data_IF_343272428638
#
_entry.id   IF_343272428638
#
_cell.length_a   1.000
_cell.length_b   1.000
_cell.length_c   1.000
_cell.angle_alpha   90.00
_cell.angle_beta   90.00
_cell.angle_gamma   90.00
#
_symmetry.space_group_name_H-M   'P 1'
#
loop_
_entity.id
_entity.type
_entity.pdbx_description
1 polymer ?
#
# COMPACT_ATOMS: atom_id res chain seq x y z
N UNK A 1 -24.14 14.64 -40.37
CA UNK A 1 -23.18 13.16 -40.03
C UNK A 1 -22.51 14.02 -38.77
N UNK A 2 -23.37 14.33 -37.50
CA UNK A 2 -22.91 14.43 -36.47
C UNK A 2 -21.76 13.04 -35.66
N UNK A 3 -20.51 13.85 -35.79
CA UNK A 3 -19.68 12.69 -35.22
C UNK A 3 -19.73 12.81 -33.45
N UNK A 4 -20.21 11.54 -32.85
CA UNK A 4 -20.12 11.54 -31.70
C UNK A 4 -18.65 11.35 -31.52
N UNK A 5 -18.03 12.41 -30.88
CA UNK A 5 -16.73 13.10 -29.92
C UNK A 5 -17.05 11.71 -28.64
N UNK A 6 -16.33 10.72 -28.93
CA UNK A 6 -16.17 9.78 -27.84
C UNK A 6 -15.40 10.03 -26.74
N UNK A 7 -16.21 10.99 -25.70
CA UNK A 7 -16.03 11.17 -24.11
C UNK A 7 -14.42 10.40 -23.94
N UNK A 8 -13.80 11.17 -23.76
CA UNK A 8 -11.53 10.19 -23.61
C UNK A 8 -12.33 9.86 -21.88
N UNK A 9 -12.72 8.76 -21.45
CA UNK A 9 -12.83 8.00 -20.65
C UNK A 9 -11.77 8.60 -19.56
N UNK A 10 -12.40 9.12 -18.30
CA UNK A 10 -11.90 9.77 -17.23
C UNK A 10 -10.96 8.81 -16.81
N UNK A 11 -9.71 8.37 -16.58
CA UNK A 11 -8.30 7.55 -16.07
C UNK A 11 -8.88 7.77 -14.10
N UNK A 12 -9.68 6.21 -14.16
CA UNK A 12 -9.63 6.04 -12.78
C UNK A 12 -8.42 6.03 -11.90
N UNK A 13 -7.11 5.72 -12.60
CA UNK A 13 -5.79 5.36 -11.30
C UNK A 13 -5.58 6.86 -12.08
N UNK A 14 -4.35 7.30 -11.54
CA UNK A 14 -3.79 8.68 -11.71
C UNK A 14 -2.03 8.02 -11.06
N UNK A 15 -0.67 8.53 -12.22
CA UNK A 15 0.42 7.95 -11.79
C UNK A 15 1.03 8.74 -11.71
N UNK A 16 2.07 9.42 -10.55
CA UNK A 16 2.41 10.39 -10.09
C UNK A 16 4.23 9.79 -9.43
N UNK A 17 5.15 10.59 -9.90
CA UNK A 17 6.69 10.16 -9.54
C UNK A 17 7.23 11.42 -8.43
N UNK A 18 7.53 11.15 -7.36
CA UNK A 18 8.53 12.33 -6.64
C UNK A 18 9.45 11.42 -6.31
N UNK A 19 10.54 12.88 -6.40
CA UNK A 19 11.92 12.56 -5.72
C UNK A 19 12.37 13.82 -4.58
N UNK A 20 13.06 14.00 -3.49
CA UNK A 20 13.79 14.10 -3.01
C UNK A 20 14.67 14.86 -2.96
N UNK A 21 15.33 14.87 -4.34
CA UNK A 21 16.90 15.00 -4.74
C UNK A 21 16.46 15.84 -6.11
N UNK A 22 16.27 17.12 -5.97
CA UNK A 22 15.95 17.74 -7.05
C UNK A 22 17.83 18.22 -7.94
N UNK A 23 18.76 18.42 -7.52
CA UNK A 23 19.36 18.35 -8.68
C UNK A 23 20.78 17.36 -7.67
N UNK A 24 21.91 17.43 -9.16
CA UNK A 24 23.17 16.70 -8.46
C UNK A 24 24.05 17.18 -9.00
N UNK A 25 25.26 17.33 -7.91
CA UNK A 25 26.62 18.20 -9.01
C UNK A 25 27.05 17.38 -9.85
N UNK A 26 27.26 18.32 -10.93
CA UNK A 26 27.64 17.74 -12.76
C UNK A 26 28.49 16.62 -12.69
N UNK A 27 29.87 16.70 -11.81
CA UNK A 27 30.68 16.00 -11.72
C UNK A 27 30.26 14.68 -10.65
N UNK A 28 29.43 14.48 -10.33
CA UNK A 28 29.54 13.47 -9.33
C UNK A 28 28.19 12.05 -9.56
N UNK A 29 28.45 11.12 -9.10
CA UNK A 29 27.24 10.12 -9.43
C UNK A 29 26.64 10.12 -8.31
N UNK A 30 25.12 9.71 -8.29
CA UNK A 30 24.65 9.40 -7.07
C UNK A 30 23.78 7.89 -7.38
N UNK A 31 24.67 7.06 -6.38
CA UNK A 31 24.27 5.82 -6.30
C UNK A 31 22.95 5.62 -5.23
N UNK A 32 21.84 4.61 -6.21
CA UNK A 32 20.75 4.33 -4.98
C UNK A 32 19.97 5.91 -4.50
N UNK A 33 19.74 6.45 -5.92
CA UNK A 33 18.29 7.69 -6.23
C UNK A 33 17.34 7.22 -6.23
N UNK A 34 16.53 7.77 -4.76
CA UNK A 34 14.99 7.16 -4.89
C UNK A 34 13.93 7.76 -5.52
N UNK A 35 13.33 7.45 -5.85
CA UNK A 35 11.59 7.67 -6.60
C UNK A 35 10.90 7.00 -6.14
N UNK A 36 10.22 7.56 -5.68
CA UNK A 36 8.86 7.27 -4.84
C UNK A 36 7.89 7.09 -6.31
N UNK A 37 7.17 6.16 -6.67
CA UNK A 37 5.94 6.00 -7.67
C UNK A 37 4.66 5.78 -6.58
N UNK A 38 3.82 6.84 -7.31
CA UNK A 38 2.57 6.73 -6.52
C UNK A 38 1.58 5.90 -7.69
N UNK A 39 0.99 4.98 -7.51
CA UNK A 39 -0.75 5.03 -8.02
C UNK A 39 -2.11 5.42 -6.89
N UNK A 40 -3.15 6.33 -7.49
CA UNK A 40 -3.45 6.96 -6.83
C UNK A 40 -5.13 6.53 -7.47
N UNK A 41 -5.82 5.67 -6.97
CA UNK A 41 -6.96 5.64 -7.40
C UNK A 41 -8.00 6.84 -7.14
N UNK A 42 -9.42 6.89 -8.14
CA UNK A 42 -10.29 7.67 -7.56
C UNK A 42 -10.60 7.84 -6.31
N UNK A 43 -11.40 8.91 -5.82
CA UNK A 43 -12.61 8.47 -4.41
C UNK A 43 -13.63 7.80 -4.71
N UNK A 44 -14.11 7.17 -3.80
CA UNK A 44 -15.62 6.49 -3.79
C UNK A 44 -16.69 7.11 -4.56
N UNK A 45 -16.46 8.11 -4.14
CA UNK A 45 -18.03 9.15 -4.78
C UNK A 45 -17.76 9.42 -6.43
N UNK A 46 -16.31 9.52 -7.00
CA UNK A 46 -16.72 9.50 -8.19
C UNK A 46 -16.92 8.06 -9.05
N UNK A 47 -16.92 7.08 -8.66
CA UNK A 47 -17.07 5.59 -9.08
C UNK A 47 -18.04 4.79 -8.93
N UNK A 48 -19.49 5.99 -9.16
CA UNK A 48 -20.99 4.87 -8.87
C UNK A 48 -21.11 4.57 -10.30
N UNK A 49 -21.25 3.15 -10.06
CA UNK A 49 -21.55 2.07 -11.08
C UNK A 49 -20.26 1.28 -11.99
N UNK A 50 -19.70 1.50 -11.48
CA UNK A 50 -18.13 0.88 -12.20
C UNK A 50 -17.42 0.20 -11.63
N UNK A 51 -18.04 -0.02 -9.93
CA UNK A 51 -17.55 -1.68 -9.32
C UNK A 51 -17.32 -3.17 -9.76
N UNK A 52 -16.56 -4.03 -9.74
CA UNK A 52 -16.50 -4.95 -10.26
C UNK A 52 -16.97 -5.77 -9.31
N UNK A 53 -18.04 -7.15 -8.96
CA UNK A 53 -18.35 -8.04 -8.09
C UNK A 53 -17.16 -8.79 -7.49
N UNK A 54 -17.31 -8.95 -6.34
CA UNK A 54 -16.44 -10.35 -5.83
C UNK A 54 -17.15 -11.54 -5.31
N UNK A 55 -15.85 -12.42 -4.95
CA UNK A 55 -16.36 -13.49 -4.87
C UNK A 55 -14.86 -13.69 -3.73
N UNK A 56 -15.51 -13.81 -2.57
CA UNK A 56 -14.65 -14.16 -1.28
C UNK A 56 -14.85 -15.17 -0.89
N UNK A 57 -13.68 -16.16 -0.57
CA UNK A 57 -13.57 -17.60 0.36
C UNK A 57 -13.06 -17.12 1.74
N UNK A 58 -13.82 -17.04 2.63
CA UNK A 58 -12.85 -16.92 3.97
C UNK A 58 -12.83 -18.70 4.57
N UNK A 59 -11.44 -18.53 4.57
CA UNK A 59 -10.88 -19.82 5.01
C UNK A 59 -10.38 -19.61 6.60
N UNK A 60 -11.28 -19.80 7.84
CA UNK A 60 -10.84 -19.75 8.86
C UNK A 60 -10.15 -20.94 9.53
N UNK A 61 -9.47 -21.11 10.09
CA UNK A 61 -8.20 -22.42 11.20
C UNK A 61 -9.32 -22.56 12.10
N UNK A 62 -9.74 -23.74 12.59
CA UNK A 62 -10.67 -23.81 13.39
C UNK A 62 -9.88 -24.55 14.59
N UNK A 63 -8.57 -24.66 14.63
CA UNK A 63 -7.33 -25.59 15.51
C UNK A 63 -7.69 -24.60 17.04
N UNK A 64 -7.01 -25.98 17.76
CA UNK A 64 -7.19 -25.54 19.11
C UNK A 64 -7.13 -24.31 20.31
N UNK A 65 -6.24 -23.55 19.13
CA UNK A 65 -5.45 -22.14 20.15
C UNK A 65 -6.63 -21.35 19.65
N UNK A 66 -7.57 -21.29 18.82
CA UNK A 66 -8.67 -20.20 18.98
C UNK A 66 -9.86 -19.90 19.77
N UNK A 67 -9.94 -20.90 20.78
CA UNK A 67 -10.82 -21.15 22.32
C UNK A 67 -10.14 -21.51 23.64
N UNK A 68 -8.55 -21.59 23.53
CA UNK A 68 -7.46 -22.01 24.25
C UNK A 68 -6.43 -21.19 24.48
N UNK A 69 -5.73 -20.77 25.54
CA UNK A 69 -4.63 -20.17 25.65
C UNK A 69 -3.50 -21.26 25.66
N UNK A 70 -3.51 -21.81 26.36
CA UNK A 70 -3.20 -23.49 27.08
C UNK A 70 -3.65 -24.60 26.19
N UNK A 71 -2.40 -25.15 26.06
CA UNK A 71 -2.69 -26.56 25.47
C UNK A 71 -3.39 -27.98 26.12
N UNK A 72 -3.88 -27.46 27.28
CA UNK A 72 -4.11 -28.30 28.39
C UNK A 72 -6.16 -27.60 28.57
N UNK A 73 -6.55 -27.13 27.86
CA UNK A 73 -8.12 -26.29 27.88
C UNK A 73 -8.30 -25.38 29.19
N UNK A 74 -7.59 -25.11 30.04
CA UNK A 74 -7.74 -24.29 31.36
C UNK A 74 -7.85 -23.62 31.50
N UNK A 75 -7.30 -22.54 30.36
CA UNK A 75 -7.41 -21.01 29.80
C UNK A 75 -8.43 -20.48 28.65
N UNK A 76 -9.70 -20.76 28.61
CA UNK A 76 -10.48 -20.59 27.64
C UNK A 76 -10.16 -18.87 27.07
N UNK A 77 -10.12 -18.53 25.82
CA UNK A 77 -10.05 -17.15 24.96
C UNK A 77 -11.51 -16.79 24.42
N UNK A 78 -11.41 -15.81 23.80
CA UNK A 78 -12.75 -15.52 22.86
C UNK A 78 -12.32 -15.34 21.36
N UNK A 79 -10.91 -16.07 20.98
CA UNK A 79 -10.43 -15.44 19.32
C UNK A 79 -11.59 -15.97 18.17
N UNK A 80 -11.56 -17.03 18.56
CA UNK A 80 -12.89 -17.08 17.64
C UNK A 80 -13.69 -17.15 17.48
N UNK A 81 -14.43 -16.38 18.42
CA UNK A 81 -15.80 -15.22 18.71
C UNK A 81 -15.53 -14.16 18.31
N UNK A 82 -14.20 -13.35 18.48
CA UNK A 82 -13.59 -12.32 17.75
C UNK A 82 -13.60 -12.37 16.12
N UNK A 83 -13.38 -13.23 15.85
CA UNK A 83 -13.39 -13.51 14.91
C UNK A 83 -15.00 -13.78 13.83
N UNK A 84 -15.67 -14.54 14.71
CA UNK A 84 -17.29 -14.19 14.43
C UNK A 84 -17.83 -13.14 14.23
N UNK A 85 -17.42 -12.47 15.12
CA UNK A 85 -17.97 -10.89 15.29
C UNK A 85 -17.44 -9.90 13.91
N UNK A 86 -15.76 -9.98 13.50
CA UNK A 86 -15.26 -9.24 12.57
C UNK A 86 -15.65 -10.06 11.71
N UNK A 87 -16.36 -11.09 11.16
CA UNK A 87 -16.81 -12.23 10.15
C UNK A 87 -18.24 -11.18 9.53
N UNK A 88 -19.35 -10.73 11.16
CA UNK A 88 -20.35 -9.79 10.62
C UNK A 88 -20.15 -8.69 10.07
N UNK A 89 -19.16 -8.18 9.73
CA UNK A 89 -18.40 -6.69 9.15
C UNK A 89 -18.12 -7.15 7.68
N UNK A 90 -17.80 -8.26 7.47
CA UNK A 90 -17.33 -8.52 6.33
C UNK A 90 -18.62 -8.76 5.28
N UNK A 91 -19.59 -9.98 6.12
CA UNK A 91 -20.70 -9.76 5.74
C UNK A 91 -21.83 -8.51 5.33
N UNK A 92 -21.56 -7.99 5.84
CA UNK A 92 -22.45 -6.64 5.97
C UNK A 92 -21.69 -5.38 4.80
N UNK A 93 -20.24 -5.54 4.70
CA UNK A 93 -20.10 -4.72 3.78
C UNK A 93 -20.19 -5.33 2.06
N UNK A 94 -20.35 -6.66 2.37
CA UNK A 94 -19.79 -7.54 0.87
C UNK A 94 -21.96 -7.33 0.82
N UNK A 95 -22.23 -6.81 1.18
CA UNK A 95 -24.27 -6.62 0.79
C UNK A 95 -24.56 -5.12 0.25
N UNK A 96 -23.31 -4.55 0.05
CA UNK A 96 -22.76 -3.00 -1.03
C UNK A 96 -23.72 -3.38 -2.37
N UNK A 97 -23.47 -4.48 -3.26
CA UNK A 97 -24.25 -5.03 -4.06
C UNK A 97 -24.30 -6.98 -4.09
N UNK A 98 -25.72 -6.82 -3.83
CA UNK A 98 -26.45 -8.20 -3.29
C UNK A 98 -25.75 -9.39 -4.65
N UNK A 99 -25.45 -9.06 -5.35
CA UNK A 99 -24.54 -9.95 -6.38
C UNK A 99 -23.04 -10.32 -5.86
N UNK A 100 -22.62 -9.61 -4.97
CA UNK A 100 -20.93 -10.06 -4.20
C UNK A 100 -21.43 -11.56 -3.40
N UNK A 101 -20.43 -12.12 -3.34
CA UNK A 101 -20.43 -13.84 -2.83
C UNK A 101 -19.17 -13.73 -1.63
N UNK A 102 -19.87 -14.79 -1.12
CA UNK A 102 -19.19 -15.70 0.24
C UNK A 102 -19.53 -16.66 0.57
N UNK A 103 -18.35 -17.81 0.16
CA UNK A 103 -18.15 -18.62 1.13
C UNK A 103 -17.58 -18.67 2.38
N UNK A 104 -17.83 -19.65 3.17
CA UNK A 104 -17.05 -19.90 4.54
C UNK A 104 -16.38 -21.38 4.80
N UNK A 105 -15.04 -21.66 4.84
CA UNK A 105 -14.89 -22.66 4.90
C UNK A 105 -13.91 -22.46 6.18
N UNK A 106 -14.52 -23.50 6.90
CA UNK A 106 -13.98 -23.78 8.38
C UNK A 106 -13.33 -25.40 8.62
N UNK A 107 -11.46 -25.07 9.03
CA UNK A 107 -10.98 -26.22 8.95
C UNK A 107 -9.97 -26.67 9.50
N UNK A 108 -9.41 -27.95 9.67
CA UNK A 108 -8.12 -28.00 10.80
C UNK A 108 -7.13 -28.96 9.70
N UNK A 109 -7.35 -30.09 10.04
CA UNK A 109 -6.73 -31.16 9.12
C UNK A 109 -7.70 -31.88 8.28
N UNK A 110 -8.58 -31.50 8.17
CA UNK A 110 -10.04 -31.85 7.65
C UNK A 110 -10.69 -30.28 6.99
N UNK A 111 -11.62 -30.39 6.26
CA UNK A 111 -12.65 -29.29 5.90
C UNK A 111 -14.09 -29.51 7.18
N UNK A 112 -14.14 -29.22 7.51
CA UNK A 112 -15.08 -29.17 8.92
C UNK A 112 -16.59 -28.59 8.57
N UNK A 113 -16.17 -27.24 7.83
CA UNK A 113 -17.55 -26.66 7.31
C UNK A 113 -17.07 -26.13 6.14
N UNK A 114 -18.18 -26.27 5.29
CA UNK A 114 -17.86 -25.25 3.92
C UNK A 114 -19.45 -25.20 3.45
N UNK A 115 -19.47 -24.16 2.70
CA UNK A 115 -20.66 -23.64 1.70
C UNK A 115 -20.09 -23.34 0.51
N UNK A 116 -21.08 -23.63 -0.56
CA UNK A 116 -20.88 -22.79 -1.77
C UNK A 116 -21.17 -21.20 -1.31
N UNK A 117 -20.84 -20.57 -2.80
CA UNK A 117 -20.65 -19.31 -2.79
C UNK A 117 -22.44 -18.50 -2.82
N UNK A 118 -22.22 -17.68 -1.66
CA UNK A 118 -23.89 -17.37 -1.49
C UNK A 118 -23.94 -16.38 -1.97
N UNK A 119 -24.50 -15.30 -2.25
CA UNK A 119 -25.08 -14.15 -2.89
C UNK A 119 -25.43 -13.52 -1.90
N UNK A 120 -25.19 -12.29 -1.59
CA UNK A 120 -25.46 -11.15 -0.38
C UNK A 120 -26.43 -10.64 -0.22
N UNK A 121 -27.63 -11.47 -1.06
CA UNK A 121 -28.92 -11.33 -0.75
C UNK A 121 -29.37 -11.31 1.18
N UNK A 122 -30.09 -11.04 1.43
CA UNK A 122 -30.83 -11.12 2.59
C UNK A 122 -30.91 -12.51 3.19
N UNK A 123 -31.16 -13.33 2.23
CA UNK A 123 -31.34 -14.50 2.96
C UNK A 123 -29.78 -15.42 2.74
N UNK A 124 -29.16 -15.02 1.82
CA UNK A 124 -27.88 -15.38 2.00
C UNK A 124 -26.81 -14.64 3.11
N UNK A 125 -26.82 -13.58 3.36
CA UNK A 125 -26.17 -13.17 4.67
C UNK A 125 -27.03 -13.92 5.84
N UNK A 126 -28.03 -14.17 5.54
CA UNK A 126 -28.43 -15.10 6.74
C UNK A 126 -27.82 -15.88 7.24
N UNK A 127 -27.71 -16.61 5.91
CA UNK A 127 -26.93 -18.18 5.57
C UNK A 127 -25.86 -18.19 6.08
N UNK A 128 -24.70 -17.20 5.52
CA UNK A 128 -23.79 -16.79 5.94
C UNK A 128 -23.11 -16.87 7.57
N UNK A 129 -24.05 -15.99 8.14
CA UNK A 129 -24.21 -15.63 9.59
C UNK A 129 -24.34 -16.81 10.43
N UNK A 130 -25.63 -17.51 9.84
CA UNK A 130 -25.59 -18.85 11.01
C UNK A 130 -24.68 -20.01 10.55
N UNK A 131 -23.96 -20.15 9.25
CA UNK A 131 -22.95 -20.60 9.14
C UNK A 131 -21.27 -20.64 9.71
N UNK A 132 -20.83 -18.84 9.89
CA UNK A 132 -19.95 -18.53 11.02
C UNK A 132 -20.54 -19.10 12.02
N UNK A 133 -22.01 -18.62 12.82
CA UNK A 133 -21.84 -18.80 14.29
C UNK A 133 -22.15 -20.02 14.68
N UNK A 134 -22.01 -20.76 13.95
CA UNK A 134 -21.69 -22.04 13.44
C UNK A 134 -20.28 -22.81 13.82
N UNK A 135 -19.68 -22.66 13.52
CA UNK A 135 -18.47 -22.86 13.82
C UNK A 135 -17.59 -22.82 15.12
N UNK A 136 -16.76 -24.42 15.39
CA UNK A 136 -16.68 -24.54 16.93
C UNK A 136 -15.36 -24.86 16.74
N UNK A 137 -14.27 -24.47 17.65
CA UNK A 137 -12.89 -25.05 17.76
C UNK A 137 -12.65 -26.25 17.53
N UNK A 138 -11.38 -26.82 17.18
CA UNK A 138 -11.04 -28.23 16.93
C UNK A 138 -10.39 -28.74 17.77
N UNK A 139 -10.22 -29.53 18.68
CA UNK A 139 -8.35 -29.94 19.21
C UNK A 139 -7.29 -30.60 18.41
N UNK A 140 -7.56 -30.45 17.25
CA UNK A 140 -6.13 -30.89 16.81
C UNK A 140 -5.60 -29.76 15.78
N UNK A 141 -3.99 -29.84 15.30
CA UNK A 141 -3.44 -29.18 14.79
C UNK A 141 -4.66 -28.66 13.39
N UNK A 142 -3.90 -27.69 12.90
CA UNK A 142 -4.31 -27.66 11.59
C UNK A 142 -3.54 -27.67 10.64
N UNK A 143 -3.81 -28.40 9.20
CA UNK A 143 -3.14 -28.24 8.10
C UNK A 143 -3.14 -27.41 6.90
N UNK A 144 -2.70 -26.22 6.78
CA UNK A 144 -2.84 -24.95 5.49
C UNK A 144 -3.78 -25.12 4.53
N UNK A 145 -2.87 -26.23 3.83
CA UNK A 145 -3.12 -26.86 2.63
C UNK A 145 -4.71 -26.63 2.40
N UNK A 146 -5.63 -27.49 3.45
CA UNK A 146 -6.53 -28.35 3.26
C UNK A 146 -7.38 -27.29 3.30
N UNK A 147 -8.21 -26.38 4.44
CA UNK A 147 -8.72 -24.65 3.84
C UNK A 147 -8.19 -23.88 2.67
N UNK A 148 -7.00 -23.96 2.52
CA UNK A 148 -6.98 -23.17 1.23
C UNK A 148 -6.87 -23.69 -0.56
N UNK A 149 -6.87 -25.33 -0.65
CA UNK A 149 -7.09 -26.17 -1.28
C UNK A 149 -8.75 -26.27 -1.42
N UNK A 150 -9.37 -25.93 -0.85
CA UNK A 150 -11.23 -26.10 -0.24
C UNK A 150 -12.13 -24.42 -0.66
N UNK A 151 -10.89 -23.68 -0.45
CA UNK A 151 -11.00 -22.35 -1.20
C UNK A 151 -10.77 -21.94 -2.66
N UNK A 152 -9.18 -22.86 -2.92
CA UNK A 152 -9.08 -22.26 -4.50
C UNK A 152 -10.20 -23.21 -5.64
N UNK A 153 -10.75 -24.49 -4.70
CA UNK A 153 -11.70 -25.53 -5.65
C UNK A 153 -12.84 -24.72 -5.47
N UNK A 154 -13.88 -23.90 -4.50
CA UNK A 154 -15.03 -23.11 -4.73
C UNK A 154 -14.64 -22.35 -5.87
N UNK A 155 -13.54 -21.44 -5.57
CA UNK A 155 -13.13 -20.40 -6.66
C UNK A 155 -13.04 -20.96 -7.88
N UNK A 156 -12.80 -21.78 -8.23
CA UNK A 156 -12.43 -22.48 -9.69
C UNK A 156 -13.46 -23.34 -10.31
N UNK A 157 -14.65 -23.80 -9.08
CA UNK A 157 -16.01 -23.99 -9.25
C UNK A 157 -16.39 -23.00 -10.31
N UNK A 158 -16.20 -21.26 -10.50
CA UNK A 158 -17.17 -20.53 -11.01
C UNK A 158 -16.92 -20.86 -12.41
N UNK A 159 -17.88 -20.59 -13.16
CA UNK A 159 -17.90 -20.13 -14.54
C UNK A 159 -17.37 -19.19 -15.12
N UNK A 160 -16.67 -19.67 -16.46
CA UNK A 160 -15.71 -18.61 -17.59
C UNK A 160 -16.40 -17.24 -16.98
N UNK A 161 -17.86 -17.03 -17.63
CA UNK A 161 -18.51 -15.66 -17.59
C UNK A 161 -18.37 -15.43 -15.96
N UNK A 162 -18.90 -16.06 -15.22
CA UNK A 162 -18.54 -15.41 -14.08
C UNK A 162 -17.17 -15.01 -13.21
N UNK A 163 -16.18 -15.67 -14.02
CA UNK A 163 -15.00 -15.19 -13.52
C UNK A 163 -14.58 -13.77 -14.35
N UNK A 164 -15.20 -14.05 -15.47
CA UNK A 164 -14.94 -12.57 -15.72
C UNK A 164 -16.03 -11.01 -16.03
N UNK A 165 -16.68 -11.11 -14.66
CA UNK A 165 -17.96 -10.38 -14.23
C UNK A 165 -17.07 -10.12 -12.43
N UNK A 166 -16.53 -11.02 -11.84
CA UNK A 166 -16.36 -11.57 -10.25
C UNK A 166 -14.72 -11.57 -10.08
N UNK A 167 -14.36 -10.84 -9.15
CA UNK A 167 -13.14 -11.12 -8.71
C UNK A 167 -13.05 -12.26 -7.81
N UNK A 168 -12.19 -13.06 -7.86
CA UNK A 168 -11.68 -13.96 -6.53
C UNK A 168 -11.17 -13.64 -5.31
N UNK A 169 -11.23 -13.86 -4.54
CA UNK A 169 -10.58 -13.44 -3.26
C UNK A 169 -10.38 -14.52 -2.32
N UNK A 170 -9.43 -14.92 -1.45
CA UNK A 170 -9.35 -15.65 -0.25
C UNK A 170 -8.82 -15.09 1.02
N UNK A 171 -10.08 -14.74 1.57
CA UNK A 171 -9.51 -13.94 3.49
C UNK A 171 -9.22 -15.67 4.17
N UNK A 172 -7.82 -15.80 4.53
CA UNK A 172 -7.51 -16.54 5.27
C UNK A 172 -7.25 -16.18 6.66
N UNK A 173 -7.65 -16.67 8.37
CA UNK A 173 -7.46 -16.47 9.06
C UNK A 173 -7.40 -17.68 9.84
N UNK A 174 -5.54 -17.56 10.82
CA UNK A 174 -4.83 -18.44 11.96
C UNK A 174 -4.76 -17.91 13.12
N UNK A 175 -4.32 -18.82 14.06
CA UNK A 175 -3.62 -18.47 15.48
C UNK A 175 -2.36 -19.03 15.52
N UNK A 176 -2.12 -20.29 14.75
CA UNK A 176 -0.82 -20.86 14.84
C UNK A 176 0.42 -21.17 13.41
N UNK A 177 0.95 -22.41 13.78
CA UNK A 177 2.16 -23.10 12.78
C UNK A 177 1.30 -24.11 12.06
N UNK A 178 1.32 -23.70 11.21
CA UNK A 178 1.60 -25.71 9.71
C UNK A 178 3.05 -26.08 9.71
N UNK A 179 3.63 -26.95 10.42
CA UNK A 179 5.14 -27.20 10.73
C UNK A 179 5.49 -27.44 9.20
N UNK A 180 4.58 -28.26 8.24
CA UNK A 180 4.26 -29.10 7.52
C UNK A 180 4.19 -28.59 6.00
N UNK A 181 3.66 -26.98 6.19
CA UNK A 181 3.46 -26.08 5.33
C UNK A 181 4.39 -25.53 4.44
N UNK A 182 4.56 -25.44 2.90
CA UNK A 182 5.77 -25.21 2.42
C UNK A 182 5.10 -24.11 1.71
N UNK A 183 6.42 -23.44 0.69
CA UNK A 183 5.58 -21.90 -0.32
C UNK A 183 5.26 -22.98 -1.23
N UNK A 184 5.42 -23.80 -1.91
CA UNK A 184 4.53 -24.70 -3.30
C UNK A 184 3.16 -25.17 -2.92
N UNK A 185 2.86 -25.00 -2.07
CA UNK A 185 1.29 -25.21 -0.97
C UNK A 185 0.70 -24.15 -1.56
N UNK A 186 0.98 -23.27 -1.39
CA UNK A 186 0.11 -21.81 -2.14
C UNK A 186 -0.80 -21.84 -2.87
N UNK A 187 -1.68 -21.72 -3.19
CA UNK A 187 -2.37 -21.39 -4.24
C UNK A 187 -2.20 -19.91 -5.14
N UNK A 188 -1.67 -19.79 -5.86
CA UNK A 188 -1.09 -18.55 -6.43
C UNK A 188 -2.47 -17.92 -7.27
N UNK A 189 -3.13 -18.43 -7.77
CA UNK A 189 -4.20 -18.16 -8.78
C UNK A 189 -4.97 -16.69 -8.34
N UNK A 190 -5.46 -16.60 -6.96
CA UNK A 190 -5.98 -15.93 -6.00
C UNK A 190 -5.41 -15.01 -5.15
N UNK A 191 -5.53 -14.07 -5.04
CA UNK A 191 -5.17 -13.26 -3.98
C UNK A 191 -5.15 -13.41 -2.70
N UNK A 192 -4.40 -13.63 -1.71
CA UNK A 192 -4.53 -14.63 -0.11
C UNK A 192 -3.89 -12.91 1.01
N UNK A 193 -5.10 -12.75 1.67
CA UNK A 193 -5.41 -11.67 2.79
C UNK A 193 -5.40 -12.50 3.72
N UNK A 194 -3.96 -13.05 4.36
CA UNK A 194 -3.64 -13.54 5.78
C UNK A 194 -3.61 -12.80 6.57
N UNK A 195 -4.50 -13.01 7.86
CA UNK A 195 -4.43 -12.49 9.28
C UNK A 195 -3.83 -13.35 10.43
N UNK A 196 -3.11 -13.16 10.47
CA UNK A 196 -2.51 -14.05 11.65
C UNK A 196 -2.37 -13.68 12.93
N UNK A 197 -2.88 -14.00 14.13
CA UNK A 197 -3.99 -13.86 15.61
C UNK A 197 -2.77 -14.11 16.27
N UNK A 198 -2.62 -13.16 17.32
CA UNK A 198 -1.47 -13.26 18.24
C UNK A 198 -0.21 -13.54 17.89
N UNK A 199 0.66 -14.10 19.25
CA UNK A 199 1.90 -14.02 18.96
C UNK A 199 2.55 -15.47 18.65
N UNK A 200 1.73 -16.32 18.61
CA UNK A 200 1.48 -17.81 18.30
C UNK A 200 1.36 -17.88 17.17
N UNK A 201 0.77 -17.06 15.82
CA UNK A 201 0.53 -17.31 14.16
C UNK A 201 2.31 -17.28 13.94
N UNK A 202 2.21 -17.67 12.69
CA UNK A 202 3.19 -18.21 11.63
C UNK A 202 3.33 -16.72 10.88
N UNK A 203 4.12 -16.02 11.37
CA UNK A 203 4.56 -14.54 10.27
C UNK A 203 5.21 -15.15 9.09
N UNK A 204 5.88 -16.28 8.83
CA UNK A 204 6.69 -16.22 7.35
C UNK A 204 5.48 -16.92 6.26
N UNK A 205 4.87 -17.78 6.96
CA UNK A 205 4.06 -18.17 6.43
C UNK A 205 2.86 -17.53 5.49
N UNK A 206 2.46 -16.96 6.81
CA UNK A 206 0.99 -16.18 6.15
C UNK A 206 1.85 -14.82 4.95
N UNK A 207 2.95 -14.04 5.12
CA UNK A 207 3.86 -12.81 4.71
C UNK A 207 3.95 -14.15 3.41
N UNK A 208 4.52 -15.33 3.15
CA UNK A 208 4.08 -15.69 1.97
C UNK A 208 3.52 -16.03 1.56
N UNK A 209 2.03 -16.44 1.54
CA UNK A 209 0.57 -16.34 1.43
C UNK A 209 0.53 -15.31 0.67
N UNK A 210 0.65 -13.84 1.27
CA UNK A 210 0.63 -12.36 0.49
C UNK A 210 1.35 -12.20 -0.29
N UNK A 211 2.85 -12.52 0.05
CA UNK A 211 3.73 -12.04 -1.13
C UNK A 211 3.59 -13.00 -2.76
N UNK A 212 3.49 -13.87 -2.98
CA UNK A 212 3.00 -14.75 -3.70
C UNK A 212 2.19 -14.67 -4.90
N UNK A 213 1.31 -14.60 -3.72
CA UNK A 213 -0.42 -14.13 -4.45
C UNK A 213 -1.28 -12.56 -4.98
N UNK A 214 -0.16 -11.83 -4.83
CA UNK A 214 -0.53 -9.95 -4.32
C UNK A 214 -1.54 -9.92 -3.44
N UNK A 215 -1.75 -10.52 -2.61
CA UNK A 215 -2.94 -10.25 -1.13
C UNK A 215 -2.02 -9.72 -0.20
N UNK A 216 -2.24 -9.86 1.00
CA UNK A 216 -1.94 -8.77 2.32
C UNK A 216 -2.07 -9.59 2.85
N UNK A 217 -1.11 -9.21 4.34
CA UNK A 217 -0.61 -9.94 5.83
C UNK A 217 -0.63 -8.98 6.88
N UNK A 218 -2.00 -9.24 7.50
CA UNK A 218 -2.24 -8.60 8.33
C UNK A 218 -2.15 -9.42 9.95
N UNK A 219 -0.57 -8.76 10.99
CA UNK A 219 -0.56 -9.16 12.25
C UNK A 219 -1.52 -8.77 13.13
N UNK A 220 -2.41 -9.52 13.61
CA UNK A 220 -3.25 -8.91 14.99
C UNK A 220 -2.73 -8.90 16.55
N UNK A 221 -2.30 -8.57 16.84
CA UNK A 221 -1.68 -8.73 18.32
C UNK A 221 -2.67 -8.98 19.54
N UNK A 222 -2.28 -10.00 20.60
CA UNK A 222 -3.35 -10.32 21.80
C UNK A 222 -4.40 -8.73 21.93
N UNK A 223 -3.41 -7.45 22.18
CA UNK A 223 -4.26 -6.50 22.81
C UNK A 223 -4.94 -6.14 21.98
N UNK A 224 -4.98 -6.14 20.75
CA UNK A 224 -5.55 -5.84 19.82
C UNK A 224 -7.02 -6.38 18.89
N UNK A 225 -6.88 -7.66 19.49
CA UNK A 225 -7.73 -8.86 19.08
C UNK A 225 -9.04 -8.22 19.00
N UNK A 226 -9.44 -7.77 20.20
CA UNK A 226 -10.67 -7.35 20.52
C UNK A 226 -11.27 -6.26 19.70
N UNK A 227 -10.26 -5.09 19.40
CA UNK A 227 -10.54 -3.94 18.65
C UNK A 227 -9.88 -3.81 17.15
N UNK A 228 -9.24 -4.68 16.98
CA UNK A 228 -8.53 -4.48 15.42
C UNK A 228 -8.83 -4.80 14.80
N UNK A 229 -9.23 -6.46 15.14
CA UNK A 229 -9.80 -7.82 13.99
C UNK A 229 -10.48 -7.07 13.43
N UNK A 230 -11.78 -6.70 14.07
CA UNK A 230 -13.04 -6.33 13.27
C UNK A 230 -13.08 -5.01 12.65
N UNK A 231 -12.40 -3.99 12.70
CA UNK A 231 -11.81 -2.75 12.55
C UNK A 231 -11.07 -3.34 10.63
N UNK A 232 -9.83 -3.89 11.07
CA UNK A 232 -9.12 -4.44 10.13
C UNK A 232 -9.90 -5.68 8.72
N UNK A 233 -10.87 -5.96 8.97
CA UNK A 233 -11.85 -7.51 8.27
C UNK A 233 -12.50 -6.29 7.95
N UNK A 234 -13.13 -5.38 8.09
CA UNK A 234 -14.44 -3.89 7.72
C UNK A 234 -12.94 -3.29 6.68
N UNK A 235 -12.40 -2.56 7.22
CA UNK A 235 -11.54 -2.28 6.03
C UNK A 235 -10.96 -3.10 4.87
N UNK A 236 -10.63 -4.29 4.77
CA UNK A 236 -10.42 -5.39 3.93
C UNK A 236 -11.78 -5.43 3.08
N UNK A 237 -12.56 -5.85 3.59
CA UNK A 237 -13.89 -5.51 3.15
C UNK A 237 -14.91 -4.35 1.96
N UNK A 238 -14.77 -3.38 3.02
CA UNK A 238 -15.18 -2.34 2.30
C UNK A 238 -13.76 -1.63 0.42
N UNK A 239 -12.64 -2.20 1.01
CA UNK A 239 -11.40 -2.37 -0.17
C UNK A 239 -12.06 -3.25 -1.19
N UNK A 240 -12.10 -4.70 -0.87
CA UNK A 240 -12.36 -5.53 -1.89
C UNK A 240 -13.61 -5.22 -2.81
N UNK A 241 -14.42 -5.19 -1.88
CA UNK A 241 -15.87 -4.50 -2.58
C UNK A 241 -16.00 -3.15 -3.97
N UNK A 242 -14.88 -2.66 -3.52
CA UNK A 242 -14.43 -0.64 -4.51
C UNK A 242 -13.40 -1.20 -5.58
N UNK A 243 -13.08 -2.41 -5.93
CA UNK A 243 -12.39 -2.44 -6.61
C UNK A 243 -12.57 -1.81 -8.03
N UNK A 244 -11.17 -0.59 -8.86
CA UNK A 244 -11.80 0.33 -9.76
C UNK A 244 -10.83 -0.24 -10.91
N UNK A 245 -9.32 -0.66 -10.65
CA UNK A 245 -8.58 -1.11 -11.38
C UNK A 245 -8.04 -2.22 -11.40
N UNK A 246 -8.51 -3.33 -12.29
CA UNK A 246 -7.51 -4.60 -12.29
C UNK A 246 -6.58 -4.87 -13.07
N UNK A 247 -5.85 -6.45 -12.69
CA UNK A 247 -4.55 -6.09 -13.07
C UNK A 247 -2.91 -4.68 -13.58
N UNK A 248 -3.53 -3.87 -12.67
CA UNK A 248 -2.67 -2.85 -12.86
C UNK A 248 -1.05 -3.40 -12.61
N UNK A 249 -0.43 -2.87 -13.69
CA UNK A 249 1.04 -2.82 -13.76
C UNK A 249 1.77 -1.54 -14.46
N UNK A 250 2.78 -1.34 -13.70
CA UNK A 250 3.46 -0.15 -14.16
C UNK A 250 5.21 -0.63 -14.60
N UNK A 251 5.00 0.42 -15.78
CA UNK A 251 6.08 -0.27 -16.46
C UNK A 251 7.34 1.09 -16.23
N UNK A 252 8.77 0.65 -16.46
CA UNK A 252 9.78 1.87 -15.69
C UNK A 252 10.50 1.71 -17.18
N UNK A 253 11.43 3.12 -17.50
CA UNK A 253 12.23 3.28 -18.66
C UNK A 253 13.42 4.23 -18.29
N UNK A 254 14.65 3.92 -18.26
CA UNK A 254 15.58 4.64 -18.04
C UNK A 254 15.90 5.36 -19.41
N UNK A 255 16.03 6.63 -19.38
CA UNK A 255 15.97 7.68 -20.40
C UNK A 255 17.40 8.30 -20.59
N UNK A 256 18.47 8.04 -19.89
CA UNK A 256 19.88 8.28 -20.01
C UNK A 256 20.90 7.24 -20.16
N UNK A 257 21.86 6.82 -21.08
CA UNK A 257 22.79 5.55 -21.56
C UNK A 257 23.44 5.27 -20.37
N UNK A 258 23.66 6.15 -18.90
CA UNK A 258 24.08 5.52 -18.23
C UNK A 258 23.40 5.73 -17.00
N UNK A 259 22.04 5.53 -16.70
CA UNK A 259 20.87 5.88 -15.62
C UNK A 259 20.54 4.66 -15.67
N UNK A 260 20.76 3.48 -14.58
CA UNK A 260 20.12 1.90 -14.61
C UNK A 260 19.60 2.31 -13.54
N UNK A 261 18.18 1.33 -13.53
CA UNK A 261 17.31 0.75 -12.22
C UNK A 261 18.29 0.10 -11.11
N UNK A 262 18.52 -0.07 -10.32
CA UNK A 262 19.39 -0.71 -9.02
C UNK A 262 18.69 -1.77 -8.22
N UNK A 263 17.50 -0.88 -8.27
CA UNK A 263 16.49 -1.58 -6.92
C UNK A 263 15.32 -1.08 -6.82
N UNK A 264 14.42 -2.17 -6.92
CA UNK A 264 13.11 -2.15 -6.40
C UNK A 264 12.46 -2.06 -5.19
N UNK A 265 11.27 -1.35 -4.44
CA UNK A 265 10.65 -2.30 -3.13
C UNK A 265 9.69 -2.62 -3.54
N UNK A 266 9.78 -3.93 -3.25
CA UNK A 266 8.71 -4.86 -3.04
C UNK A 266 7.49 -5.14 -2.02
N UNK A 267 7.65 -4.47 -1.25
CA UNK A 267 6.87 -4.22 -0.26
C UNK A 267 6.12 -2.60 0.60
N UNK A 268 5.22 -2.49 0.74
CA UNK A 268 4.48 -1.19 1.27
C UNK A 268 3.59 -1.80 2.50
N UNK A 269 3.45 -0.98 3.39
CA UNK A 269 2.62 -1.57 5.07
C UNK A 269 1.58 0.03 4.67
N UNK A 270 0.45 -0.68 4.52
CA UNK A 270 -0.82 0.28 4.51
C UNK A 270 -1.71 -0.26 5.35
N UNK A 271 -2.39 0.70 6.81
CA UNK A 271 -3.39 0.30 7.50
C UNK A 271 -2.53 -0.75 8.49
N UNK A 272 -1.62 -0.75 8.77
CA UNK A 272 -0.58 -2.17 9.33
C UNK A 272 -0.60 -3.45 8.46
N UNK A 273 -1.27 -3.55 7.32
CA UNK A 273 -1.23 -4.82 6.64
C UNK A 273 0.15 -4.47 6.07
N UNK A 274 0.86 -5.04 5.45
CA UNK A 274 2.00 -5.98 4.65
C UNK A 274 1.29 -6.33 3.24
N UNK A 275 1.69 -5.13 2.12
CA UNK A 275 1.58 -5.46 0.95
C UNK A 275 2.56 -6.04 0.28
N UNK A 276 2.87 -6.68 -0.65
CA UNK A 276 3.99 -6.78 -1.63
C UNK A 276 3.83 -7.15 -3.10
N UNK A 277 4.37 -6.56 -3.84
CA UNK A 277 4.52 -6.52 -5.15
C UNK A 277 5.54 -7.01 -6.04
N UNK A 278 4.83 -7.62 -7.48
CA UNK A 278 6.00 -8.58 -8.15
C UNK A 278 6.48 -7.60 -8.85
N UNK A 279 8.23 -7.53 -8.78
CA UNK A 279 9.24 -6.86 -9.27
C UNK A 279 9.78 -7.69 -10.42
N UNK A 280 10.15 -6.69 -11.20
CA UNK A 280 11.53 -7.31 -12.32
C UNK A 280 12.12 -6.21 -13.02
N UNK A 281 13.68 -6.23 -12.88
CA UNK A 281 14.62 -5.45 -13.61
C UNK A 281 14.72 -6.30 -14.74
N UNK A 282 15.06 -5.47 -15.88
CA UNK A 282 15.46 -6.08 -17.23
C UNK A 282 16.94 -6.23 -17.03
N UNK A 283 17.27 -7.57 -17.75
CA UNK A 283 19.21 -7.61 -17.87
C UNK A 283 19.95 -6.68 -18.38
N UNK A 284 19.80 -5.78 -18.67
CA UNK A 284 20.33 -4.48 -18.70
C UNK A 284 20.16 -3.39 -18.07
N UNK A 285 19.14 -3.63 -17.01
CA UNK A 285 18.72 -2.47 -16.13
C UNK A 285 18.31 -0.99 -16.49
N UNK A 286 17.89 -0.71 -17.48
CA UNK A 286 17.55 0.03 -18.40
C UNK A 286 15.54 0.18 -18.11
N UNK A 287 15.34 -1.28 -17.96
CA UNK A 287 13.60 -1.10 -17.73
C UNK A 287 13.22 -1.72 -16.38
N UNK A 288 11.95 -1.61 -15.94
CA UNK A 288 11.67 -2.43 -15.03
C UNK A 288 10.02 -2.45 -15.11
N UNK A 289 9.37 -3.43 -14.73
CA UNK A 289 8.05 -4.06 -14.25
C UNK A 289 7.66 -4.06 -12.63
N UNK A 290 6.43 -3.35 -12.29
CA UNK A 290 6.17 -3.63 -11.23
C UNK A 290 4.67 -4.04 -10.82
N UNK A 291 4.23 -5.28 -10.74
CA UNK A 291 2.52 -5.77 -10.82
C UNK A 291 2.02 -5.22 -9.68
N UNK A 292 1.39 -4.16 -9.47
CA UNK A 292 0.78 -3.42 -8.47
C UNK A 292 -1.19 -4.10 -8.10
N UNK A 293 -1.92 -4.94 -9.03
CA UNK A 293 -2.56 -6.00 -8.60
C UNK A 293 -3.98 -5.06 -9.17
N UNK A 294 -4.45 -5.29 -8.19
CA UNK A 294 -5.67 -5.24 -7.97
C UNK A 294 -5.97 -3.35 -7.47
N UNK A 295 -6.77 -2.04 -7.89
CA UNK A 295 -6.67 -1.26 -6.98
C UNK A 295 -8.15 -0.53 -6.66
N UNK A 296 -8.36 -0.38 -5.32
CA UNK A 296 -9.74 0.03 -4.98
C UNK A 296 -10.28 0.88 -4.68
N UNK A 297 -11.36 2.01 -4.55
CA UNK A 297 -11.45 3.32 -4.64
C UNK A 297 -10.85 4.20 -3.76
N UNK A 298 -10.27 5.24 -3.75
CA UNK A 298 -9.34 5.98 -2.80
C UNK A 298 -7.95 5.11 -2.49
N UNK A 299 -7.79 4.02 -2.85
CA UNK A 299 -6.46 3.75 -2.32
C UNK A 299 -5.25 4.26 -3.01
N UNK A 300 -4.26 4.17 -1.60
CA UNK A 300 -2.68 4.83 -2.56
C UNK A 300 -2.03 3.92 -2.59
N UNK A 301 -1.54 3.15 -3.85
CA UNK A 301 -0.29 2.55 -3.65
C UNK A 301 1.03 3.14 -3.82
N UNK A 302 2.22 3.01 -3.01
CA UNK A 302 3.63 3.47 -3.22
C UNK A 302 4.59 2.36 -2.67
N UNK A 303 5.65 2.57 -4.02
CA UNK A 303 7.08 1.94 -4.15
C UNK A 303 7.84 2.82 -4.46
N UNK A 304 8.98 2.84 -3.66
CA UNK A 304 10.37 3.44 -4.59
C UNK A 304 11.31 2.30 -5.35
N UNK A 305 11.83 2.98 -6.70
CA UNK A 305 12.36 2.72 -7.36
C UNK A 305 13.91 3.57 -7.36
N UNK A 306 15.14 2.59 -7.26
CA UNK A 306 16.26 3.17 -6.50
C UNK A 306 17.25 3.15 -8.22
N UNK A 307 17.63 3.95 -8.79
CA UNK A 307 18.09 4.75 -9.74
C UNK A 307 20.22 4.60 -9.14
N UNK A 308 20.48 4.35 -10.35
CA UNK A 308 22.11 4.58 -10.44
C UNK A 308 21.87 5.91 -11.58
N UNK A 309 22.49 7.30 -10.68
CA UNK A 309 22.41 8.15 -11.62
C UNK A 309 24.16 8.77 -12.06
N UNK A 310 24.59 8.87 -13.17
CA UNK A 310 25.95 8.36 -13.14
C UNK A 310 26.72 10.26 -13.01
N UNK A 311 28.09 10.21 -13.58
CA UNK A 311 28.21 12.04 -13.53
C UNK A 311 27.84 12.55 -14.65
N UNK A 312 27.18 13.26 -14.91
CA UNK A 312 26.87 14.40 -16.27
C UNK A 312 28.77 14.34 -17.04
N UNK A 313 28.66 13.94 -18.20
CA UNK A 313 29.95 13.64 -18.97
C UNK A 313 30.28 14.95 -19.17
N UNK A 314 30.95 16.01 -19.25
CA UNK A 314 31.58 16.81 -19.84
C UNK A 314 31.66 17.44 -21.38
N UNK A 315 30.87 18.00 -21.69
CA UNK A 315 30.75 18.34 -23.23
C UNK A 315 32.47 19.22 -23.49
N UNK A 316 33.44 17.89 -23.20
CA UNK A 316 34.83 18.56 -24.01
C UNK A 316 35.00 19.24 -25.23
N UNK A 317 34.03 20.06 -25.94
CA UNK A 317 34.23 20.79 -27.15
C UNK A 317 34.30 22.07 -27.10
N UNK A 318 35.68 22.70 -26.61
CA UNK A 318 36.12 24.15 -26.46
C UNK A 318 35.60 25.07 -26.76
N UNK A 319 34.24 25.38 -27.36
CA UNK A 319 33.72 26.31 -27.56
C UNK A 319 32.22 26.34 -27.26
N UNK A 320 31.69 26.69 -26.25
CA UNK A 320 30.71 26.71 -25.36
C UNK A 320 30.32 27.71 -24.15
N UNK A 321 30.01 28.56 -23.64
CA UNK A 321 29.89 29.36 -22.55
C UNK A 321 28.55 28.81 -22.01
N UNK A 322 28.24 27.51 -21.58
CA UNK A 322 27.03 27.01 -20.92
C UNK A 322 27.55 26.67 -19.56
N UNK A 323 28.05 27.89 -19.01
CA UNK A 323 27.80 28.32 -17.46
C UNK A 323 26.43 28.17 -17.20
N UNK A 324 25.59 26.66 -16.82
CA UNK A 324 23.99 26.74 -16.39
C UNK A 324 23.55 25.79 -16.12
N UNK A 325 22.65 25.48 -15.46
CA UNK A 325 21.74 24.08 -14.73
C UNK A 325 21.90 23.41 -15.91
N UNK A 326 22.03 22.32 -15.87
CA UNK A 326 21.31 21.44 -17.09
C UNK A 326 20.19 20.01 -16.43
N UNK A 327 19.50 20.00 -17.88
CA UNK A 327 18.43 19.06 -16.79
C UNK A 327 18.39 17.66 -17.61
N UNK A 328 18.75 16.79 -16.82
CA UNK A 328 19.26 15.39 -17.07
C UNK A 328 17.77 14.20 -17.17
N UNK A 329 17.46 13.99 -18.03
CA UNK A 329 16.51 12.60 -17.94
C UNK A 329 16.62 11.33 -17.18
N UNK A 330 15.73 11.47 -16.30
CA UNK A 330 16.29 10.00 -15.25
C UNK A 330 15.47 8.71 -16.03
N UNK A 331 14.29 8.94 -15.65
CA UNK A 331 13.03 7.72 -15.80
C UNK A 331 12.18 8.36 -16.38
N UNK A 332 11.58 7.43 -17.34
CA UNK A 332 9.99 7.57 -17.68
C UNK A 332 8.73 6.24 -16.98
N UNK A 333 8.10 7.02 -16.22
CA UNK A 333 7.42 5.75 -15.56
C UNK A 333 5.73 6.02 -16.24
N UNK A 334 5.38 4.78 -16.78
CA UNK A 334 4.20 4.83 -17.32
C UNK A 334 3.03 3.48 -16.73
N UNK A 335 2.13 3.10 -17.61
CA UNK A 335 1.21 1.80 -17.02
C UNK A 335 0.47 1.07 -17.83
N UNK A 336 -0.28 0.33 -16.99
CA UNK A 336 -1.68 -0.21 -17.35
C UNK A 336 -2.58 -0.55 -16.63
N UNK A 337 -4.12 -0.40 -16.67
CA UNK A 337 -5.04 -1.20 -16.13
C UNK A 337 -5.93 -1.96 -17.17
N UNK A 338 -7.39 -2.33 -16.44
CA UNK A 338 -7.86 -2.96 -16.78
C UNK A 338 -9.54 -2.14 -16.34
N UNK A 339 -10.01 -1.98 -16.68
CA UNK A 339 -11.49 -1.23 -16.05
C UNK A 339 -12.39 -2.24 -15.20
N UNK A 340 -12.54 -2.00 -14.21
CA UNK A 340 -13.42 -2.53 -13.49
C UNK A 340 -14.97 -3.20 -13.86
N UNK A 341 -15.11 -2.53 -14.43
CA UNK A 341 -16.88 -2.38 -15.05
C UNK A 341 -16.70 -3.31 -16.64
N UNK A 342 -15.35 -3.32 -17.22
CA UNK A 342 -15.23 -4.32 -18.85
C UNK A 342 -13.76 -4.59 -18.25
N UNK A 343 -13.69 -6.08 -17.95
CA UNK A 343 -12.45 -6.26 -17.72
C UNK A 343 -12.05 -7.20 -18.44
N UNK A 344 -12.52 -7.71 -19.98
CA UNK A 344 -12.77 -8.28 -21.16
C UNK A 344 -12.51 -7.64 -22.17
N UNK A 345 -12.07 -6.24 -21.85
CA UNK A 345 -12.22 -4.98 -22.38
C UNK A 345 -10.56 -4.58 -22.73
N UNK A 346 -10.07 -3.65 -23.82
CA UNK A 346 -8.87 -3.25 -24.17
C UNK A 346 -8.56 -2.61 -22.75
N UNK A 347 -7.17 -2.80 -22.49
CA UNK A 347 -6.03 -2.14 -21.23
C UNK A 347 -6.37 -0.58 -21.48
N UNK A 348 -6.64 0.07 -20.43
CA UNK A 348 -6.13 1.62 -20.26
C UNK A 348 -5.19 1.73 -20.09
N UNK A 349 -4.43 3.01 -20.46
CA UNK A 349 -3.02 3.26 -20.23
C UNK A 349 -3.07 4.59 -19.18
N UNK A 350 -2.13 4.14 -18.12
CA UNK A 350 -1.90 5.09 -17.41
C UNK A 350 -1.13 6.12 -18.04
N UNK A 351 -1.63 7.53 -17.25
CA UNK A 351 -0.89 8.62 -17.30
C UNK A 351 0.50 8.10 -17.47
N UNK A 352 1.40 8.76 -18.38
CA UNK A 352 3.00 8.81 -18.47
C UNK A 352 3.68 10.18 -17.48
N UNK A 353 4.51 9.96 -16.51
CA UNK A 353 5.37 10.51 -15.45
C UNK A 353 6.86 10.25 -15.38
N UNK A 354 7.47 11.56 -16.17
CA UNK A 354 9.06 11.85 -16.43
C UNK A 354 9.57 12.01 -15.21
N UNK A 355 10.80 11.74 -14.90
CA UNK A 355 11.53 12.22 -13.64
C UNK A 355 12.96 12.72 -14.17
N UNK A 356 13.03 13.80 -13.87
CA UNK A 356 14.26 14.94 -14.10
C UNK A 356 15.43 14.93 -13.19
N UNK A 357 16.48 15.12 -13.28
CA UNK A 357 17.69 16.15 -12.21
C UNK A 357 17.72 17.26 -12.98
N UNK A 358 18.08 18.24 -11.91
CA UNK A 358 19.21 19.46 -12.72
C UNK A 358 20.32 18.90 -12.07
N UNK A 359 21.45 19.26 -12.87
CA UNK A 359 22.70 19.68 -12.89
C UNK A 359 23.70 20.45 -12.72
N UNK A 360 24.26 20.97 -11.35
CA UNK A 360 24.64 22.02 -11.02
C UNK A 360 26.36 21.77 -10.59
N UNK A 361 26.92 22.96 -11.02
CA UNK A 361 28.64 23.30 -10.96
C UNK A 361 28.97 23.39 -9.63
N UNK A 362 28.01 24.35 -8.97
CA UNK A 362 28.03 24.67 -7.59
C UNK A 362 27.28 23.79 -6.71
N UNK A 363 27.60 22.93 -5.58
CA UNK A 363 27.02 21.73 -5.11
C UNK A 363 25.80 23.05 -4.14
N UNK A 364 25.02 23.36 -5.31
CA UNK A 364 23.74 24.32 -4.59
C UNK A 364 22.41 23.36 -3.69
N UNK A 365 23.12 22.53 -3.12
CA UNK A 365 22.48 22.03 -1.55
C UNK A 365 22.08 22.82 -0.69
N UNK A 366 22.47 24.29 -0.26
CA UNK A 366 22.06 25.59 0.09
C UNK A 366 20.89 25.67 -0.89
N UNK A 367 21.07 26.52 -2.00
CA UNK A 367 20.40 27.73 -2.87
C UNK A 367 18.66 26.47 -3.16
N UNK A 368 18.80 24.83 -2.94
CA UNK A 368 18.08 23.71 -2.57
C UNK A 368 17.13 23.73 -1.33
N UNK A 369 18.19 23.93 0.05
CA UNK A 369 16.93 24.33 1.07
C UNK A 369 16.67 25.22 1.35
N UNK A 370 16.87 26.46 0.46
CA UNK A 370 16.61 27.67 0.54
C UNK A 370 15.13 27.60 -0.19
N UNK A 371 15.39 27.13 -1.47
CA UNK A 371 13.73 26.71 -2.26
C UNK A 371 13.10 25.76 -1.42
N UNK A 372 13.39 24.55 -0.88
CA UNK A 372 12.69 24.11 -0.14
C UNK A 372 12.13 24.75 1.45
N UNK A 373 12.95 25.30 1.93
CA UNK A 373 12.40 26.55 3.09
C UNK A 373 11.37 27.32 2.36
N UNK A 374 11.35 27.50 1.13
CA UNK A 374 10.16 28.54 0.64
C UNK A 374 8.96 27.27 0.45
N UNK A 375 9.41 26.38 -0.38
CA UNK A 375 7.91 26.06 -0.56
C UNK A 375 7.39 25.39 0.78
N UNK A 376 7.83 24.74 1.92
CA UNK A 376 6.85 24.71 3.01
C UNK A 376 6.41 26.43 3.61
N UNK A 377 7.11 27.23 3.71
CA UNK A 377 6.89 28.77 3.51
C UNK A 377 5.35 29.11 3.14
N UNK A 378 5.43 28.73 1.36
CA UNK A 378 4.00 28.99 1.18
C UNK A 378 3.20 27.67 1.28
N UNK A 379 3.39 26.06 1.65
CA UNK A 379 2.39 25.50 1.98
C UNK A 379 2.02 25.91 3.04
N UNK A 380 2.48 26.41 4.41
CA UNK A 380 2.02 26.71 5.86
C UNK A 380 0.49 27.99 5.23
N UNK A 381 1.31 29.18 4.35
CA UNK A 381 0.41 29.57 4.03
C UNK A 381 -0.43 29.94 3.68
N UNK A 382 -0.54 28.80 2.66
CA UNK A 382 -1.58 28.72 1.61
C UNK A 382 -2.63 27.88 2.79
N UNK A 383 -2.27 26.70 3.46
CA UNK A 383 -3.29 26.15 4.50
C UNK A 383 -3.73 27.27 5.36
N UNK A 384 -2.72 28.16 6.00
CA UNK A 384 -3.14 29.45 6.77
C UNK A 384 -4.68 30.04 6.35
N UNK A 385 -4.40 30.25 5.00
CA UNK A 385 -5.46 30.89 4.10
C UNK A 385 -6.68 30.30 3.67
N UNK A 386 -6.68 28.78 3.60
CA UNK A 386 -7.69 27.90 3.71
C UNK A 386 -8.46 27.83 5.01
N UNK A 387 -7.63 28.06 6.03
CA UNK A 387 -8.60 27.86 7.24
C UNK A 387 -9.13 29.09 7.74
N UNK A 388 -8.46 29.96 7.54
CA UNK A 388 -9.45 31.70 7.39
C UNK A 388 -10.61 31.76 6.89
N UNK A 389 -10.37 31.03 5.88
CA UNK A 389 -11.86 30.69 4.33
C UNK A 389 -12.55 29.94 5.20
N UNK A 390 -12.80 28.66 5.66
CA UNK A 390 -13.70 28.02 6.73
C UNK A 390 -14.01 28.61 7.55
N UNK A 391 -13.04 29.34 8.31
CA UNK A 391 -13.68 30.10 9.67
C UNK A 391 -14.48 31.80 9.24
N UNK A 392 -14.44 31.83 8.00
CA UNK A 392 -15.15 33.12 7.48
C UNK A 392 -16.39 32.97 7.11
N UNK A 393 -16.63 31.21 6.29
CA UNK A 393 -17.79 30.74 5.95
C UNK A 393 -18.59 30.29 7.03
N UNK A 394 -17.90 29.57 8.22
CA UNK A 394 -18.40 28.69 9.65
C UNK A 394 -18.89 29.96 9.81
N UNK A 395 -18.65 31.29 10.16
CA UNK A 395 -18.77 32.35 10.58
C UNK A 395 -20.23 32.32 10.32
N UNK A 396 -20.61 32.22 9.03
CA UNK A 396 -21.99 32.72 8.63
C UNK A 396 -23.05 31.88 9.14
N UNK A 397 -22.85 30.14 9.58
CA UNK A 397 -23.96 28.82 10.15
C UNK A 397 -23.88 29.19 11.61
N UNK A 398 -24.94 29.52 12.12
CA UNK A 398 -24.79 29.05 13.83
C UNK A 398 -24.86 27.63 14.28
N UNK A 399 -23.60 27.02 14.38
CA UNK A 399 -23.72 26.04 15.25
C UNK A 399 -22.11 26.06 16.06
N UNK A 400 -22.08 26.05 17.35
CA UNK A 400 -20.81 26.56 17.77
C UNK A 400 -20.28 24.88 18.52
N UNK A 401 -20.54 23.57 17.76
CA UNK A 401 -20.29 22.48 18.36
C UNK A 401 -18.67 22.23 16.95
N UNK A 402 -18.98 22.90 15.92
CA UNK A 402 -18.21 22.82 14.67
C UNK A 402 -16.75 23.57 14.83
N UNK A 403 -16.69 24.76 15.57
CA UNK A 403 -15.78 25.04 15.47
C UNK A 403 -14.45 24.60 16.74
N UNK A 404 -14.71 23.64 17.40
CA UNK A 404 -13.55 23.25 18.28
C UNK A 404 -12.78 21.72 17.87
N UNK A 405 -13.69 21.70 16.94
CA UNK A 405 -13.25 20.23 16.40
C UNK A 405 -12.38 20.86 14.72
N UNK A 406 -12.92 22.23 14.50
CA UNK A 406 -11.86 22.91 12.89
C UNK A 406 -10.53 23.18 13.29
N UNK A 407 -10.52 23.69 15.26
CA UNK A 407 -9.58 24.04 15.57
C UNK A 407 -8.59 23.32 16.13
N UNK A 408 -9.29 22.04 16.39
CA UNK A 408 -7.89 20.89 16.68
C UNK A 408 -7.58 20.42 15.56
N UNK A 409 -8.20 20.22 14.64
CA UNK A 409 -7.98 19.86 13.46
C UNK A 409 -6.96 20.70 12.71
N UNK A 410 -7.04 22.29 13.03
CA UNK A 410 -6.03 22.78 12.23
C UNK A 410 -4.47 23.14 13.14
N UNK A 411 -5.09 22.99 14.12
CA UNK A 411 -3.65 22.81 15.27
C UNK A 411 -2.98 21.03 15.08
N UNK A 412 -3.75 20.25 14.83
CA UNK A 412 -3.10 19.04 14.55
C UNK A 412 -2.13 19.11 13.04
N UNK A 413 -3.02 19.85 11.73
CA UNK A 413 -2.32 19.45 10.50
C UNK A 413 -1.57 20.90 10.38
N UNK A 414 -1.36 21.59 11.29
CA UNK A 414 0.28 22.75 11.49
C UNK A 414 1.25 21.98 12.07
N UNK A 415 0.99 21.10 13.04
CA UNK A 415 1.94 20.57 13.64
C UNK A 415 2.49 19.39 12.83
N UNK A 416 1.81 18.74 11.82
CA UNK A 416 1.88 17.90 10.99
C UNK A 416 2.87 18.29 9.86
N UNK A 417 2.76 19.67 9.66
CA UNK A 417 3.31 19.77 8.58
C UNK A 417 4.31 20.68 9.25
N UNK A 418 4.82 21.47 10.61
CA UNK A 418 5.93 21.55 10.74
C UNK A 418 6.65 20.57 11.07
N UNK A 419 6.73 19.55 11.72
CA UNK A 419 7.24 18.08 11.28
C UNK A 419 7.62 17.52 10.06
N UNK A 420 6.74 18.00 9.44
CA UNK A 420 7.10 17.38 7.65
C UNK A 420 8.21 18.02 7.60
N UNK A 421 8.24 19.44 7.36
CA UNK A 421 8.94 20.43 7.34
C UNK A 421 9.96 20.03 7.64
N UNK A 422 10.75 19.91 9.30
CA UNK A 422 11.20 19.84 10.28
C UNK A 422 12.18 18.30 9.54
N UNK A 423 11.74 17.71 9.08
CA UNK A 423 12.40 16.33 8.76
C UNK A 423 12.83 16.56 7.26
N UNK A 424 12.35 17.06 6.29
CA UNK A 424 12.41 17.43 5.11
C UNK A 424 13.92 18.02 5.09
N UNK A 425 13.84 19.73 5.88
CA UNK A 425 14.92 20.17 5.76
C UNK A 425 16.05 19.41 6.43
N UNK A 426 15.70 18.99 7.48
CA UNK A 426 16.86 18.01 8.48
C UNK A 426 17.72 16.87 7.13
N UNK A 427 16.69 16.18 6.71
CA UNK A 427 17.18 15.35 5.54
C UNK A 427 18.18 15.98 4.63
N UNK A 428 17.65 17.17 3.84
CA UNK A 428 18.39 17.49 2.80
C UNK A 428 19.75 18.18 3.10
N UNK A 429 20.03 18.99 4.62
CA UNK A 429 20.96 18.96 5.13
C UNK A 429 22.01 17.71 5.21
N UNK A 430 21.46 16.82 5.63
CA UNK A 430 22.13 15.53 5.94
C UNK A 430 22.58 15.12 4.38
N UNK A 431 21.94 15.08 3.36
CA UNK A 431 22.28 15.11 2.34
C UNK A 431 23.59 15.71 1.96
N UNK A 432 23.32 17.03 1.68
CA UNK A 432 24.26 18.05 1.26
C UNK A 432 25.50 17.63 1.86
N UNK A 433 25.58 17.36 3.59
CA UNK A 433 26.64 16.94 4.42
C UNK A 433 27.10 15.86 3.56
N UNK A 434 26.41 14.23 3.23
CA UNK A 434 27.24 13.51 2.84
C UNK A 434 27.82 13.36 1.38
N UNK A 435 26.82 14.11 0.58
CA UNK A 435 27.11 14.42 -0.75
C UNK A 435 28.75 15.43 -1.32
N UNK A 436 28.81 16.22 0.28
CA UNK A 436 30.10 16.70 0.43
C UNK A 436 31.25 16.48 0.52
N UNK A 437 30.89 15.45 2.04
CA UNK A 437 32.08 14.37 2.63
C UNK A 437 32.37 13.09 1.82
N UNK A 438 32.06 12.73 0.60
CA UNK A 438 32.29 11.93 -0.52
C UNK A 438 33.12 12.55 -1.83
N UNK A 439 33.80 13.66 -1.22
CA UNK A 439 34.09 14.11 -2.41
C UNK A 439 35.80 14.16 -1.74
N UNK A 440 35.69 13.88 -0.63
CA UNK A 440 37.12 13.99 0.05
C UNK A 440 38.30 12.87 0.59
N UNK A 441 37.82 11.44 -0.30
CA UNK A 441 38.01 10.33 -0.28
C UNK A 441 39.69 10.13 -1.22
N UNK A 442 40.57 11.26 -0.77
CA UNK A 442 41.75 11.28 -1.02
C UNK A 442 42.52 11.04 0.25
N UNK A 443 43.19 9.91 0.68
CA UNK A 443 43.89 9.48 1.64
C UNK A 443 43.37 9.32 2.72
N UNK A 444 43.29 8.35 3.23
CA UNK A 444 43.67 7.98 4.24
C UNK A 444 42.98 7.95 5.86
N UNK A 445 42.58 6.75 6.67
CA UNK A 445 42.40 6.68 8.04
C UNK A 445 40.81 6.40 8.64
N UNK A 446 40.64 5.25 9.34
CA UNK A 446 39.83 4.64 10.06
C UNK A 446 39.46 5.36 10.99
N UNK A 447 38.11 6.01 11.19
CA UNK A 447 37.83 5.06 13.01
C UNK A 447 35.64 5.20 12.76
N UNK A 448 35.20 3.96 13.06
CA UNK A 448 34.04 3.72 13.75
C UNK A 448 33.87 4.50 14.47
N UNK A 449 32.36 5.11 14.49
CA UNK A 449 31.48 5.12 15.97
C UNK A 449 30.27 6.03 15.52
N UNK A 450 29.19 6.33 15.05
CA UNK A 450 27.70 6.77 16.23
C UNK A 450 26.75 6.10 15.45
N UNK A 451 25.76 4.78 15.92
CA UNK A 451 24.67 4.52 15.66
C UNK A 451 24.32 5.06 16.77
N UNK A 452 23.88 6.09 17.32
CA UNK A 452 22.79 6.45 18.43
C UNK A 452 21.58 7.58 18.40
N UNK A 453 20.42 6.97 18.35
CA UNK A 453 19.46 7.81 18.02
C UNK A 453 19.67 9.44 19.27
N UNK A 454 18.77 10.56 18.68
CA UNK A 454 19.35 11.66 19.81
C UNK A 454 17.79 11.29 20.86
N UNK A 455 18.40 11.87 22.34
CA UNK A 455 17.62 11.87 23.22
C UNK A 455 16.33 12.73 23.07
N UNK A 456 14.64 12.71 23.36
CA UNK A 456 14.02 14.05 23.62
C UNK A 456 14.92 15.00 24.25
N UNK A 457 14.53 16.36 24.01
CA UNK A 457 14.71 17.69 24.56
C UNK A 457 13.46 17.98 25.57
N UNK A 458 13.19 17.79 27.18
CA UNK A 458 12.24 18.13 27.47
C UNK A 458 12.19 19.83 27.94
N UNK A 459 10.59 19.70 27.65
CA UNK A 459 10.32 21.44 27.62
C UNK A 459 10.88 21.78 29.07
N UNK A 460 11.85 23.18 29.16
CA UNK A 460 12.14 23.25 30.23
C UNK A 460 11.10 24.11 31.72
N UNK A 461 11.04 23.69 32.68
CA UNK A 461 10.03 23.89 33.79
C UNK A 461 10.62 25.33 33.49
N UNK A 462 9.09 25.63 33.65
CA UNK A 462 8.07 27.16 34.68
C UNK A 462 8.58 27.66 35.77
N UNK A 463 9.54 28.71 36.20
CA UNK A 463 9.62 29.31 37.51
C UNK A 463 8.75 29.57 38.63
N UNK A 464 8.28 29.30 39.22
CA UNK A 464 7.14 29.19 39.47
C UNK A 464 6.45 30.68 40.01
#
# INVERSE_FOLDING_TARGET
MAGQQEAAAVSMVQLSTFTRVPSIPRDQSYRDFPVTVRVTAAPPDFVQGERTLVDVVAAIDLRWSMGFDDKYGHQPNDRLVRVKEAMAKVIDNLRVDAQNRLAVVGFNQEVATSTELLEMTAQGQQSAIETVNALKVLGRPSTFSVGLNEAKKILDGRSLAEKRRSLGFIIFVSNGDDVTFLEKDIPTAYPIHAFGLTAQHSPSKLKAMANQTLGSYTPIENDDLETKLAEKLDQLSVRLTSVVAVDTTIDLTTLHHGVVVSKLESSWAYNDALVFYKTEIGGGKTSGKVVVGDVSAGELKEFTVYLDVPAAEGQQDGTGTDDGDSVMELLKVGGVYKQSSDMDKKKVLLGESMVTVVRTDDGGALDLIEERVAYWCKVKLDLSAMYDKLETEAAGAKSGGDVTEALALREASVEAINRAMYHDIYNAVLLALKLRRGGDSGNGGSSAMENSPPTPLHPAKTPV
#
